data_IF_001222106271
#
_entry.id   IF_001222106271
#
_cell.length_a   1.000
_cell.length_b   1.000
_cell.length_c   1.000
_cell.angle_alpha   90.00
_cell.angle_beta   90.00
_cell.angle_gamma   90.00
#
_symmetry.space_group_name_H-M   'P 1'
#
loop_
_entity.id
_entity.type
_entity.pdbx_description
1 polymer ?
#
# COMPACT_ATOMS: atom_id res chain seq x y z
N UNK A 1 -9.84 -4.12 11.45
CA UNK A 1 -9.60 -4.04 10.56
C UNK A 1 -8.81 -4.64 9.15
N UNK A 2 -9.69 -5.70 8.26
CA UNK A 2 -9.14 -6.33 7.51
C UNK A 2 -7.72 -6.15 6.81
N UNK A 3 -7.05 -7.18 6.75
CA UNK A 3 -5.72 -6.84 6.13
C UNK A 3 -5.52 -7.92 5.23
N UNK A 4 -4.07 -7.96 4.56
CA UNK A 4 -3.93 -9.33 3.09
C UNK A 4 -4.99 -9.11 2.57
N UNK A 5 -5.23 -10.70 2.45
CA UNK A 5 -6.31 -11.23 1.05
C UNK A 5 -7.57 -10.49 1.20
N UNK A 6 -7.89 -10.43 2.93
CA UNK A 6 -9.31 -10.15 2.97
C UNK A 6 -9.85 -9.10 2.81
N UNK A 7 -8.52 -7.94 3.52
CA UNK A 7 -8.74 -6.17 2.93
C UNK A 7 -8.72 -6.32 1.37
N UNK A 8 -7.99 -6.83 0.39
CA UNK A 8 -7.85 -6.90 -1.17
C UNK A 8 -9.04 -7.45 -1.65
N UNK A 9 -10.03 -8.57 -1.33
CA UNK A 9 -11.02 -8.95 -1.72
C UNK A 9 -12.36 -7.90 -1.84
N UNK A 10 -11.76 -7.63 -0.51
CA UNK A 10 -13.30 -6.57 -0.21
C UNK A 10 -13.19 -5.17 -1.41
N UNK A 11 -12.03 -4.46 -1.19
CA UNK A 11 -11.88 -3.31 -2.20
C UNK A 11 -11.71 -3.83 -3.65
N UNK A 12 -11.32 -5.22 -3.78
CA UNK A 12 -11.85 -5.63 -5.32
C UNK A 12 -13.54 -5.80 -5.57
N UNK A 13 -14.02 -6.30 -4.72
CA UNK A 13 -15.67 -6.33 -4.94
C UNK A 13 -16.43 -4.85 -5.10
N UNK A 14 -15.43 -3.78 -4.66
CA UNK A 14 -15.88 -2.10 -4.57
C UNK A 14 -15.72 -1.73 -6.35
N UNK A 15 -15.10 -2.27 -7.07
CA UNK A 15 -14.28 -2.07 -8.10
C UNK A 15 -15.11 -2.71 -9.39
N UNK A 16 -15.57 -2.03 -10.27
CA UNK A 16 -16.26 -3.01 -11.53
C UNK A 16 -15.05 -3.90 -11.98
N UNK A 17 -16.18 -5.08 -12.11
CA UNK A 17 -14.89 -6.12 -13.32
C UNK A 17 -14.29 -5.35 -14.31
N UNK A 18 -14.90 -4.93 -15.10
CA UNK A 18 -14.26 -5.04 -16.29
C UNK A 18 -12.84 -3.35 -16.19
N UNK A 19 -12.35 -3.30 -15.29
CA UNK A 19 -11.35 -2.06 -14.63
C UNK A 19 -10.79 -3.22 -13.79
N UNK A 20 -9.50 -2.74 -14.97
CA UNK A 20 -7.82 -3.09 -14.00
C UNK A 20 -7.65 -2.38 -12.84
N UNK A 21 -6.83 -3.67 -12.46
CA UNK A 21 -6.19 -2.82 -10.79
C UNK A 21 -4.75 -2.95 -11.18
N UNK A 22 -4.17 -2.06 -10.59
CA UNK A 22 -2.73 -2.28 -10.67
C UNK A 22 -2.01 -2.39 -9.17
N UNK A 23 -1.59 -3.34 -8.86
CA UNK A 23 -0.94 -3.76 -7.07
C UNK A 23 0.39 -2.65 -7.06
N UNK A 24 1.06 -2.30 -5.91
CA UNK A 24 2.00 -1.61 -5.76
C UNK A 24 1.84 -2.22 -4.07
N UNK A 25 3.14 -2.50 -3.59
CA UNK A 25 3.57 -3.00 -2.43
C UNK A 25 5.01 -2.36 -2.04
N UNK A 26 4.96 -2.08 -0.38
CA UNK A 26 6.12 -1.06 -0.22
C UNK A 26 5.71 -1.04 1.14
N UNK A 27 7.42 -0.83 2.19
CA UNK A 27 6.98 -0.73 3.73
C UNK A 27 6.67 0.86 3.61
N UNK A 28 6.55 2.37 2.88
CA UNK A 28 6.51 3.64 3.03
C UNK A 28 6.79 3.99 4.02
N UNK A 29 7.94 3.77 4.89
CA UNK A 29 8.13 4.07 6.20
C UNK A 29 8.36 6.10 6.15
N UNK A 30 8.90 6.29 4.86
CA UNK A 30 9.57 7.97 5.25
C UNK A 30 8.93 8.36 3.66
N UNK A 31 8.04 8.63 3.25
CA UNK A 31 7.74 9.14 2.17
C UNK A 31 8.60 10.16 1.48
N UNK A 32 8.92 9.62 0.40
CA UNK A 32 10.00 11.26 -0.51
C UNK A 32 9.59 11.06 -1.82
N UNK A 33 10.01 12.12 -2.64
CA UNK A 33 9.84 12.07 -4.09
C UNK A 33 10.04 11.00 -4.98
N UNK A 34 10.90 10.31 -4.59
CA UNK A 34 10.87 8.98 -5.21
C UNK A 34 9.82 7.73 -5.03
N UNK A 35 9.26 7.81 -4.17
CA UNK A 35 8.11 6.98 -3.68
C UNK A 35 7.10 7.58 -4.60
N UNK A 36 6.74 8.74 -4.21
CA UNK A 36 5.84 9.61 -5.30
C UNK A 36 5.52 9.36 -6.87
N UNK A 37 7.02 9.69 -7.53
CA UNK A 37 7.42 9.39 -8.46
C UNK A 37 6.69 7.79 -8.57
N UNK A 38 7.18 6.53 -8.37
CA UNK A 38 7.01 5.14 -8.37
C UNK A 38 5.05 4.86 -8.45
N UNK A 39 4.57 5.70 -7.44
CA UNK A 39 3.12 5.14 -7.29
C UNK A 39 2.51 6.39 -8.28
N UNK A 40 2.86 7.34 -8.87
CA UNK A 40 2.44 8.28 -9.92
C UNK A 40 2.37 7.58 -11.20
N UNK A 41 3.64 7.18 -11.33
CA UNK A 41 3.87 5.68 -12.90
C UNK A 41 2.81 4.38 -12.39
N UNK A 42 2.89 3.97 -11.13
CA UNK A 42 1.54 2.89 -11.47
C UNK A 42 0.53 3.12 -11.78
N UNK A 43 -0.34 4.56 -11.03
CA UNK A 43 -1.41 4.77 -11.28
C UNK A 43 -1.51 4.97 -13.08
N UNK A 44 -0.69 5.33 -13.68
CA UNK A 44 -1.00 5.11 -15.44
C UNK A 44 -0.97 4.11 -15.99
N UNK A 45 -0.47 2.68 -14.83
CA UNK A 45 -0.93 1.77 -15.98
C UNK A 45 -2.04 0.47 -15.88
N UNK A 46 -3.00 1.10 -15.10
CA UNK A 46 -4.62 0.60 -15.16
C UNK A 46 -5.42 1.38 -14.57
N UNK A 47 -6.78 1.07 -14.32
CA UNK A 47 -7.54 1.67 -14.24
C UNK A 47 -8.28 2.57 -12.50
N UNK A 48 -7.43 1.70 -11.84
CA UNK A 48 -7.39 1.63 -10.11
C UNK A 48 -5.89 1.62 -9.57
N UNK A 49 -5.52 2.02 -8.66
CA UNK A 49 -4.58 1.94 -8.25
C UNK A 49 -4.43 1.69 -6.97
N UNK A 50 -3.95 0.42 -6.78
CA UNK A 50 -4.39 0.06 -4.96
C UNK A 50 -2.65 -0.36 -4.63
N UNK A 51 -2.46 0.07 -3.24
CA UNK A 51 -1.35 -0.25 -2.34
C UNK A 51 -1.01 -0.79 -1.35
N UNK A 52 -0.41 -2.22 -1.19
CA UNK A 52 -0.54 -2.54 0.01
C UNK A 52 1.05 -2.50 0.82
N UNK A 53 0.61 -1.97 2.07
CA UNK A 53 1.38 -1.18 2.46
C UNK A 53 2.22 -2.78 3.61
N UNK A 54 3.03 -2.59 4.14
CA UNK A 54 3.79 -3.89 4.63
C UNK A 54 3.52 -3.64 6.11
N UNK A 55 3.42 -4.32 6.91
CA UNK A 55 3.28 -4.57 8.33
C UNK A 55 4.49 -4.46 8.90
N UNK A 56 4.43 -4.01 10.31
CA UNK A 56 5.55 -3.43 11.13
C UNK A 56 6.53 -4.93 11.54
N UNK A 57 6.52 -6.28 11.78
CA UNK A 57 6.97 -6.84 11.96
C UNK A 57 7.53 -7.22 10.63
N UNK A 58 7.22 -7.33 9.14
CA UNK A 58 7.49 -7.43 8.08
C UNK A 58 8.94 -6.42 7.56
N UNK A 59 8.29 -5.32 8.03
CA UNK A 59 9.42 -4.34 8.23
C UNK A 59 10.69 -4.64 8.83
N UNK A 60 10.40 -5.03 10.18
CA UNK A 60 11.54 -4.99 11.48
C UNK A 60 12.48 -6.65 10.48
N UNK A 61 11.44 -7.36 10.37
CA UNK A 61 12.36 -8.75 9.89
C UNK A 61 13.70 -8.62 8.83
N UNK A 62 13.52 -7.43 7.88
CA UNK A 62 14.45 -7.66 7.05
C UNK A 62 15.47 -6.08 6.94
N UNK A 63 14.96 -4.86 7.89
CA UNK A 63 15.28 -3.83 8.13
C UNK A 63 16.09 -3.31 9.71
N UNK A 64 15.80 -4.26 10.62
CA UNK A 64 16.23 -4.28 11.80
C UNK A 64 15.35 -3.52 12.64
N UNK A 65 15.56 -3.98 13.62
CA UNK A 65 14.87 -3.67 15.09
C UNK A 65 14.14 -2.12 15.50
N UNK A 66 15.03 -1.41 14.12
CA UNK A 66 15.08 0.23 14.96
C UNK A 66 13.69 0.97 13.30
N UNK A 67 13.20 -0.34 12.89
CA UNK A 67 12.72 0.23 11.63
C UNK A 67 11.08 -1.25 11.75
N UNK A 68 10.18 -0.37 11.47
CA UNK A 68 9.67 1.38 10.92
C UNK A 68 10.29 2.01 12.03
N UNK A 69 10.00 3.49 11.53
CA UNK A 69 10.05 4.82 11.96
C UNK A 69 8.51 5.10 12.41
N UNK A 70 7.71 4.87 11.28
CA UNK A 70 6.10 4.93 11.24
C UNK A 70 5.50 3.68 11.73
N UNK A 71 4.06 3.78 12.68
CA UNK A 71 3.86 2.37 12.63
C UNK A 71 3.03 1.97 11.16
N UNK A 72 2.82 0.97 11.45
CA UNK A 72 2.18 0.64 9.71
C UNK A 72 0.81 1.31 9.83
N UNK A 73 -0.27 1.89 10.85
CA UNK A 73 -1.29 2.38 10.43
C UNK A 73 -1.18 4.08 10.24
N UNK A 74 -0.35 4.84 10.66
CA UNK A 74 0.38 5.51 10.39
C UNK A 74 0.49 5.86 8.67
N UNK A 75 1.56 4.50 8.75
CA UNK A 75 2.10 4.52 7.38
C UNK A 75 0.50 4.48 6.33
N UNK A 76 -0.15 3.62 6.71
CA UNK A 76 -1.54 3.34 5.65
C UNK A 76 -1.89 4.98 5.81
N UNK A 77 -2.11 5.22 6.69
CA UNK A 77 -2.99 6.57 6.68
C UNK A 77 -2.49 7.84 5.36
N UNK A 78 -1.30 7.99 5.50
CA UNK A 78 0.15 9.04 4.81
C UNK A 78 -0.01 8.15 3.04
N UNK A 79 -0.16 6.73 2.61
CA UNK A 79 -0.48 6.64 1.31
C UNK A 79 -1.87 6.77 1.25
N UNK A 80 -2.55 6.78 2.08
CA UNK A 80 -4.05 6.55 1.23
C UNK A 80 -4.29 8.26 1.44
N UNK A 81 -3.21 9.20 1.81
CA UNK A 81 -3.87 10.59 1.64
C UNK A 81 -2.90 10.99 0.03
N UNK A 82 -2.32 9.98 -0.10
CA UNK A 82 -1.73 10.27 -1.68
C UNK A 82 -2.92 10.47 -2.72
N UNK A 83 -2.62 11.64 -3.75
CA UNK A 83 -3.77 11.64 -4.81
C UNK A 83 -4.10 10.65 -6.15
N UNK A 84 -2.56 10.03 -5.65
CA UNK A 84 -2.48 8.89 -7.04
C UNK A 84 -3.31 7.72 -6.46
N UNK A 85 -3.67 7.31 -5.50
CA UNK A 85 -3.60 6.14 -4.68
C UNK A 85 -5.22 6.04 -4.62
N UNK A 86 -5.94 5.04 -5.39
CA UNK A 86 -7.17 4.66 -4.90
C UNK A 86 -7.56 3.99 -4.12
N UNK A 87 -7.02 3.58 -3.65
CA UNK A 87 -6.64 2.09 -2.76
C UNK A 87 -6.21 1.74 -1.61
N UNK A 88 -5.80 1.59 -0.38
CA UNK A 88 -4.78 0.50 0.29
C UNK A 88 -5.13 0.04 1.35
N UNK A 89 -4.23 -1.11 1.81
CA UNK A 89 -4.13 -1.98 2.61
C UNK A 89 -3.51 -2.24 3.65
N UNK A 90 -3.27 -2.77 4.55
CA UNK A 90 -1.63 -3.61 5.39
C UNK A 90 -1.85 -4.98 4.66
N UNK A 91 -0.92 -4.98 4.63
CA UNK A 91 -0.54 -6.84 3.94
C UNK A 91 -0.43 -7.81 5.25
N UNK A 92 -0.85 -8.37 4.65
CA UNK A 92 -0.76 -9.52 5.72
C UNK A 92 0.86 -10.86 5.84
N UNK A 93 1.81 -10.49 5.10
CA UNK A 93 2.74 -11.00 4.72
C UNK A 93 4.10 -10.99 6.00
N UNK A 94 4.51 -11.99 5.74
CA UNK A 94 5.06 -12.63 7.04
C UNK A 94 6.85 -12.25 6.47
#
# INVERSE_FOLDING_TARGET
MPKGIEALSAIRKQIPEDKSITLVGGAFDLLHPGHLHVIDHAKGLGDVLVVSVLPDHHVKSYKGEKRPILPEDHRLTMVKALKSVDHAFISDAS
#
